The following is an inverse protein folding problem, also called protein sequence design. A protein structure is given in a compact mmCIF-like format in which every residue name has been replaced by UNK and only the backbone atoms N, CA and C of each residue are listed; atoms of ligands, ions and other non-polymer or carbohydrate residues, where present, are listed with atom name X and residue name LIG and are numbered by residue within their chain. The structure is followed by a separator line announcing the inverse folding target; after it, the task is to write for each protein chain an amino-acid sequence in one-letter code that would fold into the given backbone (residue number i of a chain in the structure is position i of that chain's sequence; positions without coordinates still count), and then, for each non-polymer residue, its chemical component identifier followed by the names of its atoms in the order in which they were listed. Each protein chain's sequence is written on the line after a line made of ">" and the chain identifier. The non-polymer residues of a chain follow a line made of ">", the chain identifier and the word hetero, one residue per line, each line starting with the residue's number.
data_IF_801582055305
#
_entry.id   IF_801582055305
#
_cell.length_a   1.000
_cell.length_b   1.000
_cell.length_c   1.000
_cell.angle_alpha   90.00
_cell.angle_beta   90.00
_cell.angle_gamma   90.00
#
_symmetry.space_group_name_H-M   'P 1'
#
loop_
_entity.id
_entity.type
_entity.pdbx_description
1 polymer ?
#
# COMPACT_ATOMS: atom_id res chain seq x y z
N UNK A 1 -22.40 4.88 -20.88
CA UNK A 1 -22.63 3.47 -20.66
C UNK A 1 -22.19 3.75 -18.93
N UNK A 2 -21.93 2.63 -17.92
CA UNK A 2 -21.50 2.52 -16.84
C UNK A 2 -20.51 1.96 -16.09
N UNK A 3 -19.74 2.66 -15.93
CA UNK A 3 -18.26 2.18 -15.22
C UNK A 3 -18.06 2.40 -14.03
N UNK A 4 -17.71 1.81 -13.10
CA UNK A 4 -17.45 1.39 -11.99
C UNK A 4 -16.07 2.15 -11.72
N UNK A 5 -15.35 3.09 -10.26
CA UNK A 5 -14.26 2.86 -10.45
C UNK A 5 -13.17 1.38 -9.76
N UNK A 6 -13.96 0.28 -8.85
CA UNK A 6 -13.47 -0.75 -9.23
C UNK A 6 -14.79 -2.00 -9.70
N UNK A 7 -13.74 -2.56 -10.06
CA UNK A 7 -14.53 -4.24 -10.47
C UNK A 7 -13.80 -5.42 -10.02
N UNK A 8 -13.94 -6.08 -9.31
CA UNK A 8 -13.79 -7.65 -9.13
C UNK A 8 -14.53 -8.91 -10.08
N UNK A 9 -15.47 -8.43 -10.53
CA UNK A 9 -15.81 -9.63 -11.45
C UNK A 9 -15.08 -10.07 -12.31
N UNK A 10 -14.44 -10.00 -13.04
CA UNK A 10 -13.90 -10.97 -14.25
C UNK A 10 -12.97 -11.68 -13.39
N UNK A 11 -12.02 -10.73 -12.23
CA UNK A 11 -10.89 -11.40 -11.42
C UNK A 11 -11.70 -12.61 -10.98
N UNK A 12 -12.87 -12.36 -10.04
CA UNK A 12 -13.24 -13.42 -9.24
C UNK A 12 -13.79 -14.63 -10.27
N UNK A 13 -14.51 -14.15 -11.35
CA UNK A 13 -15.13 -15.26 -12.32
C UNK A 13 -14.17 -16.50 -12.70
N UNK A 14 -12.90 -15.96 -13.27
CA UNK A 14 -12.03 -16.48 -13.97
C UNK A 14 -11.19 -17.95 -13.31
N UNK A 15 -11.53 -17.77 -11.36
CA UNK A 15 -10.92 -18.28 -10.44
C UNK A 15 -11.82 -18.92 -9.54
N UNK A 16 -13.10 -18.71 -9.88
CA UNK A 16 -14.33 -18.80 -8.53
C UNK A 16 -14.14 -20.13 -8.77
N UNK A 17 -14.05 -21.29 -9.53
CA UNK A 17 -14.30 -22.98 -9.22
C UNK A 17 -12.99 -23.49 -8.27
N UNK A 18 -11.49 -22.59 -8.54
CA UNK A 18 -10.37 -23.14 -7.76
C UNK A 18 -10.83 -22.02 -5.87
N UNK A 19 -11.15 -21.01 -6.31
CA UNK A 19 -11.52 -20.26 -4.78
C UNK A 19 -12.66 -21.38 -3.96
N UNK A 20 -13.58 -21.67 -4.52
CA UNK A 20 -15.15 -22.73 -4.07
C UNK A 20 -14.44 -24.55 -3.59
N UNK A 21 -13.45 -24.56 -4.46
CA UNK A 21 -12.60 -25.60 -4.44
C UNK A 21 -11.74 -25.62 -3.21
N UNK A 22 -11.42 -24.98 -2.79
CA UNK A 22 -10.04 -24.64 -2.07
C UNK A 22 -11.50 -23.76 -0.50
N UNK A 23 -11.74 -23.39 -0.69
CA UNK A 23 -13.22 -23.19 0.57
C UNK A 23 -13.36 -24.72 1.03
N UNK A 24 -13.88 -25.68 0.48
CA UNK A 24 -14.43 -27.13 0.96
C UNK A 24 -13.30 -27.78 1.26
N UNK A 25 -12.00 -27.40 0.93
CA UNK A 25 -10.75 -28.67 1.53
C UNK A 25 -10.49 -27.81 2.53
N UNK A 26 -10.31 -26.50 2.73
CA UNK A 26 -10.01 -25.85 4.51
C UNK A 26 -10.90 -26.39 5.27
N UNK A 27 -12.07 -25.84 4.96
CA UNK A 27 -13.41 -26.49 5.53
C UNK A 27 -13.47 -28.01 5.86
N UNK A 28 -13.04 -29.04 5.44
CA UNK A 28 -13.01 -30.16 5.43
C UNK A 28 -11.72 -30.72 6.37
N UNK A 29 -10.81 -30.04 6.21
CA UNK A 29 -9.18 -29.85 7.10
C UNK A 29 -10.08 -29.68 9.15
N UNK A 30 -10.99 -28.57 9.11
CA UNK A 30 -11.30 -28.50 10.07
C UNK A 30 -10.01 -27.40 11.06
N UNK A 31 -9.34 -26.62 10.42
CA UNK A 31 -7.89 -26.21 10.72
C UNK A 31 -8.52 -24.59 10.69
N UNK A 32 -8.60 -23.86 11.14
CA UNK A 32 -8.49 -22.12 10.63
C UNK A 32 -7.44 -21.15 11.51
N UNK A 33 -6.85 -21.65 12.25
CA UNK A 33 -5.71 -20.89 12.46
C UNK A 33 -4.41 -21.21 12.60
N UNK A 34 -3.25 -20.78 11.64
CA UNK A 34 -1.87 -21.08 11.89
C UNK A 34 -1.29 -22.08 11.83
N UNK A 35 -2.26 -22.38 11.00
CA UNK A 35 -2.09 -24.19 9.71
C UNK A 35 -1.60 -23.78 8.33
N UNK A 36 -1.43 -24.83 8.02
CA UNK A 36 -0.55 -25.41 6.54
C UNK A 36 -0.70 -24.34 4.86
N UNK A 37 -1.95 -23.63 5.26
CA UNK A 37 -2.13 -23.18 3.82
C UNK A 37 -1.46 -21.39 4.20
N UNK A 38 -1.42 -21.16 5.82
CA UNK A 38 -1.11 -20.29 5.94
C UNK A 38 0.36 -20.10 5.79
N UNK A 39 1.58 -21.43 6.09
CA UNK A 39 3.23 -21.69 6.09
C UNK A 39 3.09 -21.65 4.97
N UNK A 40 1.96 -21.96 4.03
CA UNK A 40 2.47 -22.33 2.26
C UNK A 40 2.75 -20.99 1.74
N UNK A 41 1.27 -20.02 2.41
CA UNK A 41 1.18 -18.60 1.56
C UNK A 41 2.63 -17.60 2.49
N UNK A 42 3.23 -17.89 2.86
CA UNK A 42 4.08 -17.29 3.99
C UNK A 42 5.32 -17.05 2.84
N UNK A 43 5.54 -18.26 2.67
CA UNK A 43 7.02 -19.15 1.88
C UNK A 43 6.55 -18.58 0.75
N UNK A 44 5.82 -18.74 -0.70
CA UNK A 44 5.07 -18.96 -1.54
C UNK A 44 5.45 -16.97 -1.58
N UNK A 45 4.73 -16.56 -0.88
CA UNK A 45 4.86 -14.92 -0.71
C UNK A 45 6.40 -14.33 -0.69
N UNK A 46 7.44 -14.78 0.21
CA UNK A 46 8.29 -14.36 0.61
C UNK A 46 9.39 -14.45 -0.39
N UNK A 47 8.79 -16.05 -1.23
CA UNK A 47 9.88 -16.18 -2.33
C UNK A 47 9.43 -15.01 -3.80
N UNK A 48 8.39 -15.06 -3.96
CA UNK A 48 7.62 -13.27 -4.47
C UNK A 48 8.51 -12.21 -4.27
N UNK A 49 8.42 -11.76 -3.52
CA UNK A 49 9.43 -10.68 -3.04
C UNK A 49 10.64 -10.42 -3.02
N UNK A 50 10.85 -11.62 -3.18
CA UNK A 50 12.61 -12.17 -3.14
C UNK A 50 13.06 -11.84 -1.40
N UNK A 51 12.83 -12.77 -0.79
CA UNK A 51 12.97 -12.37 0.82
C UNK A 51 12.60 -13.34 1.72
N UNK A 52 13.22 -13.65 2.84
CA UNK A 52 13.91 -14.94 3.15
C UNK A 52 12.61 -15.54 4.01
N UNK A 53 11.37 -14.36 4.87
CA UNK A 53 10.73 -14.55 5.80
C UNK A 53 9.64 -13.76 5.15
N UNK A 54 7.95 -14.01 5.19
CA UNK A 54 6.87 -13.58 5.78
C UNK A 54 6.22 -14.08 6.79
N UNK A 55 5.71 -12.80 7.60
CA UNK A 55 4.41 -13.35 8.56
C UNK A 55 3.43 -12.45 8.37
N UNK A 56 2.42 -13.61 8.10
CA UNK A 56 0.87 -13.72 8.20
C UNK A 56 0.20 -12.60 9.25
N UNK A 57 -0.16 -11.33 8.97
CA UNK A 57 -0.37 -10.16 9.76
C UNK A 57 -2.24 -10.42 10.11
N UNK A 58 -3.04 -9.57 10.77
CA UNK A 58 -4.55 -9.57 10.32
C UNK A 58 -4.76 -8.63 9.30
N UNK A 59 -4.08 -7.61 8.98
CA UNK A 59 -4.26 -6.44 8.06
C UNK A 59 -3.13 -5.47 7.89
N UNK A 60 -2.82 -5.04 6.96
CA UNK A 60 -2.04 -3.93 6.60
C UNK A 60 -1.44 -2.85 7.59
N UNK A 61 -2.21 -2.22 8.64
CA UNK A 61 -1.74 -1.48 9.18
C UNK A 61 -1.07 -2.33 10.60
N UNK A 62 -1.41 -3.42 10.98
CA UNK A 62 -0.85 -4.19 11.78
C UNK A 62 0.70 -4.29 11.27
N UNK A 63 0.73 -5.10 10.07
CA UNK A 63 1.85 -5.59 9.26
C UNK A 63 3.18 -4.32 9.21
N UNK A 64 2.77 -2.89 9.43
CA UNK A 64 3.64 -1.62 9.67
C UNK A 64 3.99 -1.73 11.08
N UNK A 65 2.66 -1.32 12.05
CA UNK A 65 2.48 -1.18 13.59
C UNK A 65 3.84 -2.50 14.14
N UNK A 66 3.78 -3.50 13.94
CA UNK A 66 4.47 -5.14 14.68
C UNK A 66 5.66 -4.48 14.58
N UNK A 67 6.64 -4.40 13.35
CA UNK A 67 7.64 -4.29 13.17
C UNK A 67 8.60 -3.01 13.79
N UNK A 68 8.06 -1.60 13.77
CA UNK A 68 7.97 -0.49 14.60
C UNK A 68 8.07 -1.14 16.11
N UNK A 69 6.95 -2.13 16.82
CA UNK A 69 7.28 -2.16 17.87
C UNK A 69 8.33 -3.13 18.43
N UNK A 70 8.76 -4.25 17.11
CA UNK A 70 9.37 -5.02 17.37
C UNK A 70 11.11 -4.56 17.26
N UNK A 71 11.30 -3.75 16.77
CA UNK A 71 12.21 -2.20 16.87
C UNK A 71 12.59 -1.84 18.10
N UNK A 72 11.60 -2.06 18.70
CA UNK A 72 11.23 -0.87 20.18
C UNK A 72 10.81 0.50 20.04
N UNK A 73 10.42 0.62 19.43
CA UNK A 73 10.13 2.36 18.94
C UNK A 73 8.61 2.52 19.48
N UNK A 74 8.82 3.79 20.38
CA UNK A 74 8.00 4.25 21.21
C UNK A 74 7.47 5.56 21.55
N UNK A 75 7.68 5.39 23.00
CA UNK A 75 6.92 6.91 23.48
C UNK A 75 8.48 7.89 23.57
N UNK A 76 8.49 8.90 22.71
CA UNK A 76 9.80 9.54 23.07
C UNK A 76 10.58 9.33 21.49
N UNK A 77 10.13 9.04 20.46
CA UNK A 77 10.87 8.44 19.74
C UNK A 77 10.01 9.06 18.31
N UNK A 78 10.81 9.48 17.13
CA UNK A 78 10.24 10.01 16.03
C UNK A 78 10.40 9.30 14.72
N UNK A 79 9.05 8.78 13.94
CA UNK A 79 9.29 8.26 12.83
C UNK A 79 8.60 9.22 11.40
N UNK A 80 9.71 9.21 10.43
CA UNK A 80 9.11 9.87 9.42
C UNK A 80 8.38 8.92 8.46
N UNK A 81 6.64 9.72 7.80
CA UNK A 81 6.15 9.34 7.04
C UNK A 81 5.78 10.51 6.42
N UNK A 82 5.13 10.09 4.99
CA UNK A 82 4.96 10.78 3.80
C UNK A 82 3.64 11.86 4.17
N UNK A 83 3.39 12.81 3.99
CA UNK A 83 2.24 13.29 4.34
C UNK A 83 0.94 13.61 3.63
N UNK A 84 0.65 12.79 2.55
CA UNK A 84 -0.62 12.48 1.63
C UNK A 84 -0.55 11.09 1.36
N UNK A 85 -0.26 10.51 2.71
CA UNK A 85 -0.24 8.51 2.63
C UNK A 85 -1.81 8.55 2.73
N UNK A 86 -2.13 7.15 3.13
CA UNK A 86 -3.24 6.42 4.09
C UNK A 86 -3.07 6.57 5.32
N UNK A 87 -4.09 6.72 6.25
CA UNK A 87 -3.77 6.93 7.49
C UNK A 87 -3.02 6.17 8.03
N UNK A 88 -3.56 5.18 7.42
CA UNK A 88 -2.09 3.12 8.34
C UNK A 88 -0.94 3.68 8.65
N UNK A 89 -0.57 4.28 7.31
CA UNK A 89 1.01 4.84 7.84
C UNK A 89 1.19 5.28 9.69
N UNK A 90 0.93 6.54 9.32
CA UNK A 90 0.79 7.43 10.79
C UNK A 90 0.59 6.75 11.55
N UNK A 91 -1.26 5.64 11.61
CA UNK A 91 -1.46 5.08 12.98
C UNK A 91 -0.65 3.87 13.31
N UNK A 92 0.18 3.19 12.25
CA UNK A 92 1.46 2.30 12.44
C UNK A 92 2.30 3.19 13.60
N UNK A 93 2.67 3.93 13.40
CA UNK A 93 3.70 4.59 14.70
C UNK A 93 3.07 5.23 15.88
N UNK A 94 1.83 6.08 15.59
CA UNK A 94 1.12 6.24 16.56
C UNK A 94 0.62 5.69 17.60
N UNK A 95 0.49 3.99 17.43
CA UNK A 95 0.21 3.14 17.82
C UNK A 95 1.11 2.48 18.39
N UNK A 96 2.16 2.73 19.10
CA UNK A 96 3.57 2.18 19.24
C UNK A 96 3.85 3.60 20.40
N UNK A 97 3.13 4.74 20.32
CA UNK A 97 3.41 5.63 21.35
C UNK A 97 4.56 6.68 20.39
N UNK A 98 5.30 6.44 19.71
CA UNK A 98 5.76 7.29 19.01
C UNK A 98 4.94 8.34 18.14
N UNK A 99 5.93 9.27 17.79
CA UNK A 99 5.20 10.69 17.21
C UNK A 99 5.83 10.64 15.65
N UNK A 100 4.77 10.60 14.79
CA UNK A 100 5.10 10.59 13.41
C UNK A 100 5.16 12.03 12.82
N UNK A 101 6.02 12.03 11.84
CA UNK A 101 6.68 13.35 11.56
C UNK A 101 6.96 13.24 9.66
N UNK A 102 5.85 14.52 9.74
CA UNK A 102 5.51 13.90 7.90
C UNK A 102 6.40 15.03 7.38
N UNK A 103 6.70 14.47 6.50
CA UNK A 103 7.75 14.94 5.37
C UNK A 103 6.61 15.29 4.02
N UNK A 104 6.90 16.37 3.16
CA UNK A 104 6.17 16.71 2.17
C UNK A 104 6.65 15.57 0.85
N UNK A 105 5.48 14.98 -0.12
CA UNK A 105 5.70 14.76 -1.28
C UNK A 105 6.00 15.22 -2.20
N UNK A 106 6.60 14.36 -3.65
CA UNK A 106 6.99 15.29 -5.04
C UNK A 106 5.16 15.23 -5.52
N UNK A 107 5.06 16.64 -6.65
CA UNK A 107 4.07 16.32 -7.03
C UNK A 107 3.95 15.23 -8.54
N UNK A 108 4.96 14.69 -8.30
CA UNK A 108 5.28 14.12 -10.02
C UNK A 108 5.12 12.63 -9.44
N UNK A 109 5.97 12.53 -8.43
CA UNK A 109 5.58 10.72 -7.84
C UNK A 109 4.72 10.76 -6.84
N UNK A 110 4.10 11.37 -6.40
CA UNK A 110 3.50 11.08 -4.97
C UNK A 110 3.66 10.61 -3.79
N UNK A 111 5.06 10.28 -4.01
CA UNK A 111 5.72 9.72 -3.19
C UNK A 111 6.82 10.68 -1.98
N UNK A 112 7.27 10.45 -0.97
CA UNK A 112 7.66 11.14 -0.20
C UNK A 112 9.00 11.83 -1.21
N UNK A 113 10.07 13.31 -0.43
CA UNK A 113 10.44 13.92 -1.07
C UNK A 113 11.69 13.59 -0.35
N UNK A 114 12.77 12.38 -0.79
CA UNK A 114 14.21 12.75 -0.11
C UNK A 114 14.66 13.86 0.35
N UNK A 115 15.06 15.10 -0.37
CA UNK A 115 15.28 16.18 0.50
C UNK A 115 13.78 17.01 1.47
N UNK A 116 13.14 16.65 1.35
CA UNK A 116 12.58 17.26 2.70
C UNK A 116 12.66 15.90 4.52
N UNK A 117 13.35 14.60 4.32
CA UNK A 117 13.65 13.50 5.21
C UNK A 117 14.72 14.08 5.65
N UNK A 118 15.83 14.96 4.95
CA UNK A 118 16.85 14.95 5.83
C UNK A 118 16.71 16.05 6.95
N UNK A 119 15.91 17.03 6.36
CA UNK A 119 15.27 18.26 7.03
C UNK A 119 14.70 17.92 8.57
N UNK A 120 14.35 16.94 8.25
CA UNK A 120 13.40 16.49 9.74
C UNK A 120 13.69 15.70 10.89
N UNK A 121 15.32 15.16 10.65
CA UNK A 121 16.18 14.09 11.17
C UNK A 121 16.16 14.49 12.15
N UNK A 122 16.08 14.64 13.67
CA UNK A 122 16.16 14.59 14.90
C UNK A 122 16.99 13.49 15.31
N UNK A 123 17.49 13.98 17.05
CA UNK A 123 18.06 12.55 17.61
C UNK A 123 16.95 11.58 18.25
N UNK A 124 15.75 12.33 18.08
CA UNK A 124 14.34 11.00 18.35
C UNK A 124 14.30 10.42 17.22
N UNK A 125 14.25 10.83 15.77
CA UNK A 125 14.28 10.02 14.97
C UNK A 125 14.41 8.36 14.87
N UNK A 126 13.80 7.34 14.12
CA UNK A 126 14.29 5.77 14.53
C UNK A 126 14.19 5.31 13.50
N UNK A 127 12.99 5.64 12.40
CA UNK A 127 12.67 5.18 11.00
C UNK A 127 12.03 6.13 10.38
N UNK A 128 12.12 5.54 9.31
CA UNK A 128 11.72 6.17 8.05
C UNK A 128 10.39 5.19 7.32
N UNK A 129 9.00 5.60 7.04
CA UNK A 129 8.25 4.99 6.07
C UNK A 129 8.17 5.12 4.94
N UNK A 130 8.81 4.39 4.05
CA UNK A 130 9.03 4.96 3.05
C UNK A 130 7.45 4.05 2.26
N UNK A 131 6.75 5.08 1.91
CA UNK A 131 5.46 4.28 1.20
C UNK A 131 4.99 4.02 -0.58
N UNK A 132 4.90 3.23 -0.98
CA UNK A 132 5.09 3.15 -2.60
C UNK A 132 3.47 3.34 -2.86
N UNK A 133 3.52 4.76 -3.07
CA UNK A 133 1.93 5.36 -3.06
C UNK A 133 1.40 4.71 -4.45
N UNK A 134 0.17 4.41 -4.74
CA UNK A 134 -0.89 4.12 -5.66
C UNK A 134 -0.17 2.98 -6.44
N UNK A 135 0.96 2.34 -6.10
CA UNK A 135 2.25 1.24 -6.58
C UNK A 135 2.70 1.10 -7.63
N UNK A 136 3.72 2.62 -7.65
CA UNK A 136 4.83 3.01 -7.59
C UNK A 136 5.67 2.96 -6.71
N UNK A 137 7.04 2.53 -7.10
CA UNK A 137 7.80 2.51 -6.03
C UNK A 137 8.62 3.98 -5.58
N UNK A 138 8.62 3.92 -4.31
CA UNK A 138 9.63 5.63 -3.85
C UNK A 138 11.08 5.51 -4.32
N UNK A 139 11.70 6.49 -4.19
CA UNK A 139 13.06 6.45 -4.71
C UNK A 139 14.05 6.26 -3.45
N UNK A 140 13.91 5.01 -3.74
CA UNK A 140 14.74 3.64 -2.26
C UNK A 140 15.90 4.07 -2.12
N UNK A 141 16.65 4.34 -3.32
CA UNK A 141 18.44 4.73 -2.80
C UNK A 141 18.30 5.75 -2.38
N UNK A 142 18.20 6.70 -2.42
CA UNK A 142 18.30 8.36 -1.84
C UNK A 142 17.88 7.75 0.05
N UNK A 143 16.27 7.40 0.09
CA UNK A 143 16.01 6.78 1.38
C UNK A 143 17.31 6.29 2.33
N UNK A 144 17.34 5.20 1.67
CA UNK A 144 18.42 4.40 2.17
C UNK A 144 19.45 4.40 2.35
N UNK A 145 20.14 5.38 1.30
CA UNK A 145 21.66 6.43 1.75
C UNK A 145 21.24 7.29 3.02
N UNK A 146 20.31 8.19 3.23
CA UNK A 146 19.76 8.93 4.12
C UNK A 146 19.63 7.92 5.85
N UNK A 147 18.83 7.04 5.36
CA UNK A 147 18.78 5.97 6.44
C UNK A 147 20.34 5.50 7.18
N UNK A 148 20.76 4.95 6.00
CA UNK A 148 22.65 4.87 6.39
C UNK A 148 23.19 5.57 6.99
N UNK A 149 23.08 6.80 6.63
CA UNK A 149 23.80 7.93 7.23
C UNK A 149 23.32 8.33 8.24
N UNK A 150 22.50 8.25 9.02
CA UNK A 150 21.75 8.20 10.36
C UNK A 150 21.28 7.42 11.34
N UNK A 151 21.74 5.83 10.97
CA UNK A 151 21.47 4.70 11.34
C UNK A 151 20.05 4.42 11.85
N UNK A 152 19.18 4.95 10.86
CA UNK A 152 17.74 4.87 10.49
C UNK A 152 17.43 3.57 9.89
N UNK A 153 16.05 2.95 10.97
CA UNK A 153 15.36 1.51 10.34
C UNK A 153 14.88 2.02 8.88
N UNK A 154 14.58 1.37 7.94
CA UNK A 154 13.77 1.49 6.90
C UNK A 154 12.64 0.54 6.58
N UNK A 155 11.28 0.98 7.07
CA UNK A 155 9.95 0.23 6.65
C UNK A 155 9.63 0.83 5.57
N UNK A 156 9.18 -0.60 4.60
CA UNK A 156 8.08 0.25 3.46
C UNK A 156 6.44 -0.17 3.61
N UNK A 157 6.02 0.73 3.19
CA UNK A 157 4.69 0.43 3.10
C UNK A 157 4.35 0.08 1.60
N UNK A 158 4.27 -1.29 1.74
CA UNK A 158 3.92 -1.43 0.08
C UNK A 158 2.51 -2.26 0.31
N UNK A 159 1.58 -1.48 0.94
CA UNK A 159 -0.08 -1.77 0.46
C UNK A 159 -0.41 -1.75 -0.57
N UNK A 160 -0.22 -0.87 -1.47
CA UNK A 160 -0.36 -0.89 -2.63
C UNK A 160 0.34 -1.22 -3.62
N UNK A 161 1.44 -1.77 -3.72
CA UNK A 161 2.39 -1.88 -4.74
C UNK A 161 3.05 -3.20 -4.88
N UNK A 162 1.96 -4.24 -4.88
CA UNK A 162 2.32 -5.71 -4.83
C UNK A 162 2.56 -6.16 -6.34
N UNK A 163 3.66 -6.36 -6.42
CA UNK A 163 4.35 -6.96 -8.16
C UNK A 163 5.30 -5.21 -8.16
N UNK A 164 5.17 -4.56 -7.86
CA UNK A 164 5.98 -3.34 -8.06
C UNK A 164 7.57 -3.61 -8.23
N UNK A 165 8.08 -2.78 -8.76
CA UNK A 165 9.91 -2.87 -9.00
C UNK A 165 10.29 -1.63 -8.98
N UNK A 166 11.49 -2.11 -8.40
CA UNK A 166 12.81 -0.70 -8.59
C UNK A 166 13.87 -1.28 -8.33
N UNK A 167 14.30 -1.01 -10.12
CA UNK A 167 15.65 -1.47 -10.18
C UNK A 167 15.67 -2.72 -10.64
N UNK A 168 14.43 -3.62 -10.69
CA UNK A 168 14.68 -5.06 -11.21
C UNK A 168 14.29 -5.79 -9.83
N UNK A 169 14.40 -5.54 -8.80
CA UNK A 169 13.78 -5.85 -7.34
C UNK A 169 12.64 -5.28 -7.09
N UNK A 170 11.89 -6.72 -6.23
CA UNK A 170 10.45 -6.08 -5.58
C UNK A 170 10.61 -5.54 -4.25
N UNK A 171 9.53 -4.77 -4.80
CA UNK A 171 9.18 -3.69 -3.02
C UNK A 171 8.93 -4.75 -2.18
N UNK A 172 9.15 -4.66 -1.31
CA UNK A 172 9.57 -5.37 0.08
C UNK A 172 10.49 -5.97 -0.10
N UNK A 173 11.71 -5.64 -0.58
CA UNK A 173 13.36 -6.48 0.02
C UNK A 173 14.57 -4.94 -0.39
N UNK A 174 13.59 -4.04 -0.06
CA UNK A 174 14.90 -2.44 -0.69
C UNK A 174 15.05 -2.17 0.55
N UNK A 175 14.29 -2.29 2.01
CA UNK A 175 14.06 -1.47 3.34
C UNK A 175 14.59 -3.30 4.32
N UNK A 176 14.91 -2.29 5.53
CA UNK A 176 14.77 -3.66 6.14
C UNK A 176 13.80 -4.46 6.82
N UNK A 177 12.45 -4.22 5.70
CA UNK A 177 11.45 -4.88 5.74
C UNK A 177 10.18 -4.21 5.53
N UNK A 178 8.87 -5.17 4.99
CA UNK A 178 7.56 -4.16 4.39
C UNK A 178 6.52 -4.83 4.75
N UNK A 179 5.41 -3.56 4.95
CA UNK A 179 4.13 -4.18 4.76
C UNK A 179 3.47 -4.21 3.78
N UNK A 180 2.52 -4.72 3.71
CA UNK A 180 1.33 -5.38 2.66
C UNK A 180 0.28 -5.52 3.43
N UNK A 181 -0.71 -4.85 2.81
CA UNK A 181 -1.82 -4.93 2.86
C UNK A 181 -2.77 -5.73 1.79
N UNK A 182 -3.73 -6.72 1.97
CA UNK A 182 -4.16 -7.79 1.26
C UNK A 182 -5.62 -7.50 1.39
N UNK A 183 -6.25 -6.00 1.65
CA UNK A 183 -7.53 -5.74 1.64
C UNK A 183 -8.19 -5.97 0.32
N UNK A 184 -9.64 -6.27 -0.17
CA UNK A 184 -10.07 -6.76 -1.09
C UNK A 184 -9.96 -6.17 -2.45
N UNK A 185 -10.03 -5.24 -2.00
CA UNK A 185 -9.69 -3.41 -3.47
C UNK A 185 -7.83 -3.33 -3.32
N UNK A 186 -7.20 -4.50 -3.28
CA UNK A 186 -5.63 -4.68 -3.68
C UNK A 186 -5.53 -5.32 -4.70
N UNK A 187 -4.38 -4.90 -5.67
CA UNK A 187 -3.78 -5.81 -6.61
C UNK A 187 -3.51 -7.36 -6.17
N UNK A 188 -3.18 -7.93 -5.22
CA UNK A 188 -3.55 -8.81 -4.17
C UNK A 188 -4.42 -9.08 -3.17
N UNK A 189 -5.83 -8.92 -3.61
CA UNK A 189 -6.43 -9.13 -1.92
C UNK A 189 -6.98 -10.08 -1.71
N UNK A 190 -7.25 -10.30 -0.79
CA UNK A 190 -7.75 -11.35 0.10
C UNK A 190 -9.89 -11.35 -0.10
N UNK A 191 -10.32 -12.31 0.54
CA UNK A 191 -11.74 -12.18 0.48
C UNK A 191 -12.55 -11.16 1.83
N UNK A 192 -11.54 -10.61 2.77
CA UNK A 192 -11.74 -9.96 3.90
C UNK A 192 -10.36 -9.30 4.00
N UNK A 193 -10.17 -8.63 5.44
CA UNK A 193 -9.12 -8.10 6.07
C UNK A 193 -7.87 -9.24 5.80
N UNK A 194 -6.63 -8.76 5.52
CA UNK A 194 -5.63 -9.62 5.41
C UNK A 194 -4.25 -8.82 5.67
N UNK A 195 -3.52 -9.09 5.85
CA UNK A 195 -1.68 -8.24 5.79
C UNK A 195 -0.59 -9.38 6.32
N UNK A 196 0.14 -8.73 5.44
CA UNK A 196 2.16 -9.69 5.94
C UNK A 196 3.02 -8.64 6.06
N UNK A 197 4.07 -9.41 6.85
CA UNK A 197 5.19 -8.70 6.90
C UNK A 197 6.51 -9.47 6.31
N UNK A 198 7.10 -8.80 5.50
CA UNK A 198 8.16 -9.24 5.08
C UNK A 198 9.23 -8.84 5.35
N UNK A 199 11.00 -9.85 5.44
CA UNK A 199 11.98 -8.84 5.73
C UNK A 199 13.16 -10.43 5.85
N UNK A 200 14.93 -9.67 5.25
CA UNK A 200 15.60 -10.97 5.29
C UNK A 200 15.78 -11.38 7.09
N UNK A 201 15.31 -10.18 8.16
CA UNK A 201 15.81 -10.66 9.15
C UNK A 201 14.93 -11.50 9.87
N UNK A 202 15.43 -12.93 10.42
CA UNK A 202 14.94 -13.62 11.48
C UNK A 202 14.56 -13.22 12.53
N UNK A 203 15.33 -12.63 12.97
CA UNK A 203 15.11 -12.28 14.50
C UNK A 203 13.97 -11.20 14.76
N UNK A 204 14.05 -10.28 13.64
CA UNK A 204 12.65 -9.46 13.71
C UNK A 204 11.20 -10.40 13.20
N UNK A 205 11.54 -10.86 11.91
CA UNK A 205 10.58 -11.75 12.03
C UNK A 205 9.62 -13.05 13.34
N UNK A 206 10.83 -13.71 13.35
CA UNK A 206 10.28 -14.10 14.65
C UNK A 206 9.63 -13.00 15.88
N UNK A 207 9.90 -11.91 15.97
CA UNK A 207 9.65 -11.20 17.04
C UNK A 207 8.06 -10.59 16.65
N UNK A 208 7.82 -10.14 15.17
CA UNK A 208 6.83 -9.84 14.75
C UNK A 208 5.51 -10.85 14.64
N UNK A 209 5.91 -12.26 14.03
CA UNK A 209 5.25 -13.15 14.97
C UNK A 209 4.88 -13.45 16.15
N UNK A 210 5.61 -13.68 17.15
CA UNK A 210 5.23 -13.25 18.68
C UNK A 210 4.28 -12.49 18.90
N UNK A 211 4.73 -11.16 18.79
CA UNK A 211 3.99 -9.99 18.83
C UNK A 211 2.66 -9.99 18.42
N UNK A 212 2.36 -10.42 17.05
CA UNK A 212 0.88 -10.69 16.42
C UNK A 212 0.40 -12.12 16.98
N UNK A 213 0.86 -12.73 18.01
CA UNK A 213 0.39 -13.94 18.43
C UNK A 213 0.41 -13.72 19.99
N UNK A 214 0.13 -12.53 20.68
CA UNK A 214 -0.31 -12.43 22.22
C UNK A 214 1.34 -11.97 22.89
N UNK A 215 2.38 -12.08 22.17
CA UNK A 215 3.81 -11.91 22.67
C UNK A 215 4.01 -13.64 22.76
N UNK A 216 3.74 -14.21 22.41
CA UNK A 216 3.86 -15.76 22.68
C UNK A 216 4.69 -16.24 22.12
N UNK A 217 5.93 -16.98 22.18
CA UNK A 217 7.13 -17.88 21.35
C UNK A 217 6.68 -19.40 21.54
N UNK A 218 5.56 -19.85 22.33
CA UNK A 218 4.95 -21.07 22.47
C UNK A 218 3.72 -21.30 23.29
N UNK A 219 2.82 -22.03 22.86
CA UNK A 219 1.49 -22.22 23.67
C UNK A 219 1.72 -21.97 24.74
N UNK A 220 1.05 -20.60 25.39
CA UNK A 220 0.38 -19.96 26.69
C UNK A 220 2.02 -19.53 27.65
N UNK A 221 3.08 -18.98 26.97
CA UNK A 221 4.05 -18.79 27.25
C UNK A 221 4.51 -17.05 26.65
N UNK A 222 4.09 -16.30 27.10
CA UNK A 222 4.08 -14.83 26.98
C UNK A 222 5.17 -14.21 27.45
N UNK A 223 5.89 -13.71 26.31
CA UNK A 223 7.46 -12.92 26.25
C UNK A 223 7.52 -11.59 25.85
N UNK A 224 6.29 -11.14 25.21
CA UNK A 224 5.91 -9.98 25.27
C UNK A 224 4.72 -9.41 25.18
N UNK A 225 4.24 -8.18 25.09
CA UNK A 225 3.12 -7.73 25.60
C UNK A 225 2.66 -7.61 23.76
N UNK A 226 1.61 -9.10 23.43
CA UNK A 226 1.80 -8.98 22.01
C UNK A 226 0.12 -8.48 21.85
N UNK A 227 -0.01 -8.59 20.50
CA UNK A 227 -1.56 -8.00 19.97
C UNK A 227 -2.09 -9.71 19.53
N UNK A 228 -3.53 -9.45 19.07
CA UNK A 228 -3.96 -10.31 18.21
C UNK A 228 -4.10 -10.71 16.70
N UNK A 229 -3.11 -10.38 15.97
CA UNK A 229 -3.49 -10.09 14.56
C UNK A 229 -2.14 -11.19 14.02
N UNK A 230 -3.35 -11.86 13.35
CA UNK A 230 -3.03 -13.41 12.21
C UNK A 230 -3.60 -13.32 11.34
N UNK A 231 -2.74 -13.48 10.12
CA UNK A 231 -3.40 -13.97 8.50
C UNK A 231 -4.11 -15.24 9.00
N UNK A 232 -5.57 -15.00 8.41
CA UNK A 232 -6.32 -16.39 9.01
C UNK A 232 -6.43 -17.56 7.87
N UNK A 233 -6.80 -18.62 8.09
CA UNK A 233 -5.90 -19.75 7.36
C UNK A 233 -6.74 -19.95 5.64
N UNK A 234 -8.23 -19.09 6.19
CA UNK A 234 -9.23 -19.63 4.60
C UNK A 234 -8.47 -18.29 3.47
N UNK A 235 -7.95 -17.05 4.14
CA UNK A 235 -7.49 -15.87 3.57
C UNK A 235 -6.36 -16.39 2.99
N UNK A 236 -5.40 -17.19 3.78
CA UNK A 236 -4.11 -17.53 2.86
C UNK A 236 -4.58 -18.58 2.20
N UNK A 237 -5.28 -18.78 2.39
CA UNK A 237 -5.34 -19.85 1.13
C UNK A 237 -6.45 -19.59 -0.06
N UNK A 238 -7.02 -18.44 -0.43
CA UNK A 238 -7.61 -17.75 -1.29
C UNK A 238 -6.52 -17.33 -2.29
N UNK A 239 -5.55 -16.40 -0.97
CA UNK A 239 -4.38 -15.47 -1.42
C UNK A 239 -3.18 -16.07 -2.55
N UNK A 240 -3.12 -17.62 -1.80
CA UNK A 240 -2.24 -18.72 -2.94
C UNK A 240 -2.85 -19.05 -3.89
N UNK A 241 -3.99 -19.00 -4.61
CA UNK A 241 -4.75 -19.13 -5.62
C UNK A 241 -4.61 -17.82 -6.33
N UNK A 242 -5.04 -16.43 -5.98
CA UNK A 242 -4.69 -15.46 -6.36
C UNK A 242 -3.03 -14.89 -6.38
N UNK A 243 -2.25 -15.21 -6.18
CA UNK A 243 -0.46 -14.72 -6.62
C UNK A 243 -0.46 -15.53 -7.52
N UNK A 244 -0.50 -16.45 -7.89
CA UNK A 244 -0.19 -16.98 -9.34
C UNK A 244 -0.44 -16.13 -10.52
N UNK A 245 -1.80 -15.58 -10.22
CA UNK A 245 -2.43 -14.32 -11.44
C UNK A 245 -1.86 -13.10 -10.78
N UNK A 246 -1.55 -12.44 -10.06
CA UNK A 246 -0.79 -11.35 -9.75
C UNK A 246 -0.06 -10.43 -10.68
N UNK A 247 0.72 -11.24 -11.21
CA UNK A 247 1.77 -10.70 -12.72
C UNK A 247 0.96 -10.22 -13.60
N UNK A 248 -0.49 -11.47 -14.36
CA UNK A 248 -0.92 -10.98 -15.29
C UNK A 248 -1.94 -9.81 -14.95
N UNK A 249 -2.58 -9.69 -13.87
CA UNK A 249 -3.66 -8.90 -13.73
C UNK A 249 -2.79 -7.50 -13.67
N UNK A 250 -1.50 -7.53 -13.10
CA UNK A 250 -0.87 -6.46 -13.48
C UNK A 250 -0.10 -6.23 -14.57
N UNK A 251 -0.57 -6.97 -15.30
CA UNK A 251 -0.08 -6.58 -16.85
C UNK A 251 -0.83 -5.72 -17.49
N UNK A 252 -2.05 -6.30 -16.67
CA UNK A 252 -3.53 -5.85 -17.82
C UNK A 252 -3.81 -4.75 -17.12
N UNK A 253 -3.48 -4.07 -15.58
CA UNK A 253 -3.14 -2.96 -15.00
C UNK A 253 -2.66 -1.68 -15.78
N UNK A 254 -1.20 -2.29 -16.21
CA UNK A 254 -0.43 -1.57 -16.84
C UNK A 254 -0.48 -1.03 -18.29
N UNK A 255 -0.94 -2.10 -18.92
CA UNK A 255 -1.62 -1.60 -20.28
C UNK A 255 -2.74 -0.94 -20.46
N UNK A 256 -3.70 -0.77 -19.60
CA UNK A 256 -4.97 0.40 -19.45
C UNK A 256 -3.92 1.56 -18.83
N UNK A 257 -3.37 1.79 -18.14
CA UNK A 257 -2.44 2.76 -17.77
C UNK A 257 -1.85 3.63 -18.89
N UNK A 258 -0.99 2.62 -19.83
CA UNK A 258 0.00 3.07 -20.93
C UNK A 258 -1.37 3.80 -22.30
N UNK A 259 -2.71 2.99 -22.33
CA UNK A 259 -3.95 3.52 -23.14
C UNK A 259 -4.29 5.09 -22.08
N UNK A 260 -4.17 4.99 -20.80
CA UNK A 260 -4.60 6.34 -20.78
C UNK A 260 -3.66 7.44 -20.60
N UNK A 261 -2.40 7.17 -19.81
CA UNK A 261 -1.26 7.72 -20.22
C UNK A 261 -1.53 8.69 -21.97
N UNK A 262 -1.40 7.48 -22.92
CA UNK A 262 -1.21 8.06 -24.50
C UNK A 262 -2.64 8.94 -25.01
N UNK A 263 -3.63 8.72 -24.38
CA UNK A 263 -4.95 9.19 -24.49
C UNK A 263 -5.90 10.52 -24.41
N UNK A 264 -5.06 10.54 -22.77
CA UNK A 264 -5.38 11.85 -21.88
C UNK A 264 -4.76 12.74 -22.63
N UNK A 265 -5.47 13.74 -23.29
CA UNK A 265 -4.93 14.82 -23.96
C UNK A 265 -5.32 16.41 -23.37
N UNK A 266 -6.36 16.28 -22.21
CA UNK A 266 -7.16 17.86 -21.68
C UNK A 266 -5.98 18.43 -20.99
N UNK A 267 -5.57 19.38 -21.57
CA UNK A 267 -4.10 20.12 -20.81
C UNK A 267 -4.95 20.65 -18.94
N UNK A 268 -5.96 20.25 -18.68
CA UNK A 268 -6.09 20.54 -17.66
C UNK A 268 -6.28 19.65 -16.14
N UNK A 269 -5.89 18.74 -17.37
CA UNK A 269 -5.21 17.67 -16.50
C UNK A 269 -3.40 17.00 -16.68
N UNK A 270 -3.26 17.09 -15.01
CA UNK A 270 -2.05 16.41 -15.06
C UNK A 270 -1.75 15.26 -14.82
N UNK A 271 -1.24 14.26 -15.59
CA UNK A 271 -0.89 12.69 -15.48
C UNK A 271 -0.64 12.47 -14.66
N UNK A 272 0.11 11.03 -14.17
CA UNK A 272 0.97 10.63 -13.38
C UNK A 272 2.29 10.60 -13.92
N UNK A 273 3.53 10.75 -13.34
CA UNK A 273 5.19 10.55 -13.69
C UNK A 273 5.28 9.26 -13.46
N UNK A 274 5.81 8.15 -14.41
CA UNK A 274 6.65 6.84 -14.18
C UNK A 274 7.87 7.05 -13.92
N UNK A 275 8.33 6.67 -13.08
CA UNK A 275 9.70 7.13 -12.26
C UNK A 275 10.79 6.11 -13.09
N UNK A 276 11.86 7.02 -13.19
CA UNK A 276 12.57 5.88 -13.99
C UNK A 276 13.32 4.34 -12.99
N UNK A 277 13.22 3.33 -13.73
CA UNK A 277 13.95 2.14 -13.16
C UNK A 277 12.60 1.62 -12.55
N UNK A 278 12.02 1.95 -12.52
CA UNK A 278 10.57 1.90 -11.99
C UNK A 278 9.72 0.56 -12.61
N UNK A 279 8.79 -0.61 -11.81
CA UNK A 279 7.60 -0.88 -12.36
C UNK A 279 6.43 -0.48 -11.76
N UNK A 280 5.80 0.92 -12.07
CA UNK A 280 4.85 1.09 -11.58
C UNK A 280 3.34 0.31 -12.13
N UNK A 281 2.50 -0.76 -10.79
CA UNK A 281 1.86 -1.69 -10.69
C UNK A 281 0.20 -0.92 -10.98
N UNK A 282 0.40 0.50 -10.78
CA UNK A 282 -0.90 0.92 -11.14
C UNK A 282 -2.49 0.37 -9.88
N UNK A 283 -1.93 0.49 -8.76
CA UNK A 283 -3.44 0.59 -7.75
C UNK A 283 -4.15 1.25 -8.12
N UNK A 284 -3.43 2.03 -8.48
CA UNK A 284 -4.79 3.42 -8.64
C UNK A 284 -3.86 4.42 -9.45
N UNK A 285 -4.89 4.98 -10.69
CA UNK A 285 -4.72 5.90 -11.66
C UNK A 285 -5.07 7.08 -11.03
N UNK A 286 -3.90 7.82 -10.73
CA UNK A 286 -4.52 8.91 -9.85
C UNK A 286 -4.29 10.22 -11.22
N UNK A 287 -5.24 11.29 -11.52
CA UNK A 287 -5.06 12.63 -11.91
C UNK A 287 -5.08 13.62 -11.13
N UNK A 288 -4.15 14.84 -11.80
CA UNK A 288 -4.02 16.06 -11.21
C UNK A 288 -5.26 17.10 -11.81
N UNK A 289 -6.53 17.79 -11.24
CA UNK A 289 -7.47 18.89 -12.03
C UNK A 289 -7.60 20.32 -10.92
N UNK A 290 -7.25 21.31 -11.39
CA UNK A 290 -7.25 22.47 -10.20
C UNK A 290 -9.06 22.31 -10.13
N UNK A 291 -10.09 22.18 -11.12
CA UNK A 291 -11.00 21.94 -11.09
C UNK A 291 -11.61 20.40 -10.65
N UNK A 292 -11.24 19.90 -9.90
CA UNK A 292 -11.50 18.68 -9.74
C UNK A 292 -12.71 17.79 -9.49
N UNK A 293 -13.26 18.57 -8.41
CA UNK A 293 -14.57 18.64 -8.37
C UNK A 293 -15.46 19.06 -9.05
N UNK A 294 -15.63 19.26 -10.19
CA UNK A 294 -16.36 19.97 -11.26
C UNK A 294 -15.84 18.86 -12.11
N UNK A 295 -14.81 18.14 -12.60
CA UNK A 295 -14.26 16.84 -12.99
C UNK A 295 -15.25 15.42 -12.39
N UNK A 296 -15.08 15.27 -11.40
CA UNK A 296 -15.31 14.65 -10.65
C UNK A 296 -17.37 14.56 -11.05
N UNK A 297 -17.70 15.28 -10.57
CA UNK A 297 -19.27 15.61 -10.96
C UNK A 297 -19.59 15.33 -13.10
N UNK A 298 -18.58 15.94 -13.69
CA UNK A 298 -18.80 15.73 -15.08
C UNK A 298 -18.84 14.20 -15.05
N UNK A 299 -17.16 13.92 -14.46
CA UNK A 299 -17.35 12.13 -15.04
C UNK A 299 -18.17 11.38 -14.42
N UNK A 300 -19.31 11.19 -13.13
CA UNK A 300 -20.07 10.40 -12.53
C UNK A 300 -21.31 10.68 -13.32
N UNK A 301 -21.98 12.03 -13.77
CA UNK A 301 -22.99 12.67 -14.89
C UNK A 301 -23.07 11.54 -15.82
N UNK A 302 -21.84 11.26 -16.51
CA UNK A 302 -21.40 9.89 -17.60
C UNK A 302 -21.55 8.49 -16.89
N UNK A 303 -21.78 8.31 -15.67
CA UNK A 303 -21.69 6.99 -15.32
C UNK A 303 -20.17 6.86 -15.11
N UNK A 304 -19.32 7.34 -15.43
CA UNK A 304 -17.93 7.00 -14.21
C UNK A 304 -17.90 7.20 -13.05
N UNK A 305 -17.47 6.01 -12.63
CA UNK A 305 -16.84 6.92 -10.84
C UNK A 305 -15.57 6.85 -10.77
N UNK A 306 -15.61 7.66 -9.64
CA UNK A 306 -14.44 7.96 -9.36
C UNK A 306 -14.24 8.00 -8.11
N UNK A 307 -13.20 8.17 -7.49
CA UNK A 307 -12.57 8.86 -5.94
C UNK A 307 -11.68 9.51 -5.54
N UNK A 308 -11.00 9.76 -4.36
CA UNK A 308 -10.01 10.59 -4.04
C UNK A 308 -9.52 9.74 -3.18
N UNK A 309 -8.12 10.04 -2.92
CA UNK A 309 -7.07 9.50 -2.35
C UNK A 309 -5.91 10.14 -2.29
N UNK A 310 -5.66 11.48 -0.74
CA UNK A 310 -6.87 11.03 0.04
C UNK A 310 -7.05 12.41 -0.06
N UNK A 311 -8.53 13.20 0.47
CA UNK A 311 -9.33 14.11 0.04
C UNK A 311 -8.78 15.28 1.29
N UNK A 312 -8.08 14.77 2.34
CA UNK A 312 -8.04 15.38 3.77
C UNK A 312 -6.42 14.69 4.24
N UNK A 313 -4.95 16.06 3.81
CA UNK A 313 -4.13 15.71 4.17
C UNK A 313 -3.75 15.09 5.87
N UNK A 314 -2.95 14.32 5.83
CA UNK A 314 -2.62 13.96 7.41
C UNK A 314 -2.67 14.68 8.34
N UNK A 315 -2.13 15.83 8.22
CA UNK A 315 -1.45 17.20 8.91
C UNK A 315 -2.77 17.76 9.36
N UNK A 316 -4.05 17.57 8.58
CA UNK A 316 -5.43 18.46 8.63
C UNK A 316 -5.83 17.24 9.33
N UNK A 317 -5.93 16.09 9.33
CA UNK A 317 -6.95 15.20 9.85
C UNK A 317 -7.41 15.55 11.36
N UNK A 318 -8.55 15.48 11.85
CA UNK A 318 -8.42 15.90 13.45
C UNK A 318 -7.52 14.70 14.52
N UNK A 319 -7.49 13.48 14.07
CA UNK A 319 -6.38 12.23 14.22
C UNK A 319 -4.99 12.88 14.59
N UNK A 320 -4.98 14.28 14.29
CA UNK A 320 -3.40 14.72 14.37
C UNK A 320 -3.53 15.76 14.41
N UNK A 321 -3.99 16.59 15.07
CA UNK A 321 -4.65 18.02 15.31
C UNK A 321 -3.27 18.43 16.81
N UNK A 322 -3.08 17.80 16.93
CA UNK A 322 -2.53 17.88 18.73
C UNK A 322 -0.93 17.62 18.39
N UNK A 323 -0.51 17.57 16.54
CA UNK A 323 0.79 18.05 16.22
C UNK A 323 1.01 19.51 16.24
N UNK A 324 0.01 20.08 15.26
CA UNK A 324 -0.11 21.29 16.13
C UNK A 324 -0.08 22.00 14.26
N UNK A 325 0.26 20.95 13.64
CA UNK A 325 0.97 21.61 11.87
C UNK A 325 -0.49 22.12 11.38
N UNK A 326 -0.29 23.17 11.11
CA UNK A 326 -1.38 24.10 10.68
C UNK A 326 -1.60 24.50 8.52
N UNK A 327 -2.75 24.46 7.96
CA UNK A 327 -3.35 24.70 6.91
C UNK A 327 -2.15 25.74 6.29
N UNK A 328 -1.35 25.23 5.28
CA UNK A 328 -0.37 25.91 4.65
C UNK A 328 1.08 25.91 4.82
N UNK A 329 2.02 24.86 6.16
CA UNK A 329 2.77 24.25 5.92
C UNK A 329 3.34 22.74 5.33
N UNK A 330 2.52 22.20 4.86
CA UNK A 330 2.60 21.14 3.79
C UNK A 330 1.93 21.42 2.61
N UNK A 331 2.35 22.35 1.97
CA UNK A 331 1.85 22.73 0.55
C UNK A 331 1.38 21.89 -0.36
N UNK A 332 2.31 21.30 -0.44
CA UNK A 332 1.89 19.81 -1.84
C UNK A 332 0.92 19.00 -1.47
N UNK A 333 1.27 18.37 -0.13
CA UNK A 333 0.48 17.37 0.12
C UNK A 333 -1.56 18.20 0.21
N UNK A 334 -1.29 19.33 0.85
CA UNK A 334 -2.24 20.35 0.32
C UNK A 334 -3.24 20.37 -0.84
N UNK A 335 -2.12 20.82 -2.05
CA UNK A 335 -1.90 20.77 -3.70
C UNK A 335 -2.93 19.41 -3.60
N UNK A 336 -1.78 18.26 -3.85
CA UNK A 336 -2.65 16.75 -3.88
C UNK A 336 -3.90 16.28 -3.40
N UNK A 337 -4.02 16.58 -2.00
CA UNK A 337 -5.46 16.14 -1.37
C UNK A 337 -6.93 17.08 -2.22
N UNK A 338 -6.14 18.84 -2.46
CA UNK A 338 -6.74 19.29 -3.34
C UNK A 338 -7.67 18.66 -4.64
N UNK A 339 -6.48 18.49 -5.62
CA UNK A 339 -6.24 18.74 -6.68
C UNK A 339 -6.75 17.05 -7.51
N UNK A 340 -6.34 16.02 -6.54
CA UNK A 340 -5.98 14.40 -7.06
C UNK A 340 -7.48 14.19 -7.37
N UNK A 341 -7.61 13.53 -8.25
CA UNK A 341 -8.70 12.78 -8.45
C UNK A 341 -8.41 10.96 -9.53
N UNK A 342 -8.99 10.37 -8.57
CA UNK A 342 -8.56 8.81 -9.05
C UNK A 342 -9.95 7.98 -9.90
N UNK A 343 -8.97 7.51 -11.32
CA UNK A 343 -10.60 7.38 -11.94
C UNK A 343 -9.80 5.88 -12.48
N UNK A 344 -10.94 4.84 -13.15
CA UNK A 344 -11.52 3.54 -13.21
C UNK A 344 -10.09 3.06 -13.47
N UNK A 345 -9.46 1.98 -12.58
CA UNK A 345 -8.16 0.92 -12.81
C UNK A 345 -8.58 -0.07 -11.77
N UNK A 346 -9.07 -1.16 -12.71
CA UNK A 346 -9.42 -2.70 -12.38
C UNK A 346 -8.79 -3.52 -13.58
N UNK A 347 -8.55 -4.69 -13.04
CA UNK A 347 -8.58 -6.02 -14.31
C UNK A 347 -9.70 -6.14 -15.11
N UNK A 348 -9.37 -6.38 -16.42
CA UNK A 348 -10.28 -6.73 -16.93
C UNK A 348 -11.27 -5.35 -17.68
N UNK A 349 -10.64 -4.55 -17.56
CA UNK A 349 -11.15 -3.08 -18.80
C UNK A 349 -10.76 -3.54 -20.00
N UNK A 350 -11.96 -3.11 -20.27
CA UNK A 350 -12.52 -3.20 -22.31
C UNK A 350 -12.03 -2.25 -22.44
N UNK A 351 -11.32 -2.37 -24.21
CA UNK A 351 -10.99 -1.38 -24.68
C UNK A 351 -12.29 -0.32 -24.77
N UNK A 352 -13.52 -0.69 -25.10
CA UNK A 352 -14.40 0.15 -25.12
C UNK A 352 -14.48 1.19 -24.11
N UNK A 353 -14.13 0.38 -22.56
CA UNK A 353 -14.40 1.22 -21.37
C UNK A 353 -13.11 2.02 -21.12
N UNK A 354 -12.04 1.62 -21.26
CA UNK A 354 -10.84 2.65 -21.19
C UNK A 354 -11.58 3.75 -22.29
N UNK A 355 -11.51 3.63 -23.84
CA UNK A 355 -11.77 4.43 -24.68
C UNK A 355 -13.36 5.46 -23.98
N UNK A 356 -14.18 4.80 -23.47
CA UNK A 356 -14.57 5.89 -23.32
C UNK A 356 -14.60 6.82 -22.02
N UNK A 357 -13.50 6.27 -21.07
CA UNK A 357 -13.54 7.05 -20.22
C UNK A 357 -11.91 7.99 -20.36
N UNK A 358 -11.30 7.89 -21.42
CA UNK A 358 -10.57 8.80 -21.91
C UNK A 358 -11.52 10.20 -22.86
N UNK A 359 -12.32 9.67 -23.62
CA UNK A 359 -13.36 10.69 -23.86
C UNK A 359 -14.21 11.59 -23.45
N UNK A 360 -14.63 10.68 -22.35
CA UNK A 360 -14.87 11.70 -21.60
C UNK A 360 -13.79 12.89 -20.84
N UNK A 361 -12.53 12.50 -20.35
CA UNK A 361 -11.77 13.39 -19.83
C UNK A 361 -11.54 14.62 -20.65
N UNK A 362 -10.95 13.98 -22.27
CA UNK A 362 -10.65 15.09 -22.52
C UNK A 362 -12.24 15.94 -23.29
N UNK A 363 -13.05 15.44 -23.09
CA UNK A 363 -14.31 16.50 -23.38
C UNK A 363 -14.50 17.57 -22.25
N UNK A 364 -13.55 17.25 -21.14
CA UNK A 364 -14.01 18.55 -19.97
C UNK A 364 -13.46 19.56 -20.22
N UNK A 365 -14.64 20.73 -20.15
CA UNK A 365 -14.10 22.46 -20.72
C UNK A 365 -13.90 23.24 -19.32
#
# INVERSE_FOLDING_TARGET
>A
MKIPFVSFEKMHDEIKDELTGKFQQVLAKNWFIQGEELAKFEEEYAAYCGVKYCVGVGNGLDALFLPLKAYGIGTGDEVIVPSNTFIATALAVSYTGATPVFVEPTLESFDIDPAGIEEKITDKTKAIMAVHLYGQPAPMDEIMEIAKCHNLKVIEDSAQAHGALYKGKHVGSLGDGAGFSFYPGKNLGALGDAGAFVTNDKELADKVRALGNYGSDYKYHHIYQGNNSRLDEMQAAFLRIKLKNLDRWNANRIETAEKYLAGIRNPEIALPTIMPDTKHVFHIFAIRCARRDELEKFLNEKGIGTNKHYPIPMHLQGAYENLGIKKGELPLAEEISATELSIPMYYGMTEEETGYVIDAINAFK
#
